data_IF_196986479891
#
_entry.id   IF_196986479891
#
_cell.length_a   1.000
_cell.length_b   1.000
_cell.length_c   1.000
_cell.angle_alpha   90.00
_cell.angle_beta   90.00
_cell.angle_gamma   90.00
#
_symmetry.space_group_name_H-M   'P 1'
#
loop_
_entity.id
_entity.type
_entity.pdbx_description
1 polymer ?
#
# COMPACT_ATOMS: atom_id res chain seq x y z
N UNK A 1 -15.54 3.01 16.20
CA UNK A 1 -14.32 3.87 15.04
C UNK A 1 -14.63 3.80 13.94
N UNK A 2 -14.24 5.70 13.84
CA UNK A 2 -13.99 5.79 12.23
C UNK A 2 -12.75 5.96 11.78
N UNK A 3 -12.54 5.01 10.46
CA UNK A 3 -11.32 5.46 10.09
C UNK A 3 -11.37 5.96 8.91
N UNK A 4 -10.82 7.57 8.52
CA UNK A 4 -10.48 8.52 7.36
C UNK A 4 -9.63 7.68 6.75
N UNK A 5 -10.11 7.40 5.15
CA UNK A 5 -8.70 6.79 4.18
C UNK A 5 -8.55 7.98 2.97
N UNK A 6 -9.13 9.06 3.08
CA UNK A 6 -8.74 10.37 2.17
C UNK A 6 -7.28 10.32 1.68
N UNK A 7 -6.11 9.73 2.61
CA UNK A 7 -4.90 10.12 2.14
C UNK A 7 -4.33 9.36 1.59
N UNK A 8 -5.14 8.08 2.09
CA UNK A 8 -4.82 6.26 1.44
C UNK A 8 -5.27 6.44 -0.47
N UNK A 9 -6.60 7.11 -0.46
CA UNK A 9 -7.10 7.03 -1.74
C UNK A 9 -6.36 8.34 -2.47
N UNK A 10 -5.95 9.43 -2.10
CA UNK A 10 -5.19 10.50 -2.41
C UNK A 10 -3.81 9.93 -2.54
N UNK A 11 -3.36 9.15 -1.69
CA UNK A 11 -1.96 8.44 -2.21
C UNK A 11 -1.90 7.41 -3.40
N UNK A 12 -2.91 6.68 -3.16
CA UNK A 12 -2.89 5.87 -4.77
C UNK A 12 -2.83 6.44 -5.77
N UNK A 13 -3.82 7.53 -5.95
CA UNK A 13 -4.51 8.61 -7.13
C UNK A 13 -3.08 9.14 -7.49
N UNK A 14 -2.52 9.29 -6.34
CA UNK A 14 -1.02 10.07 -7.05
C UNK A 14 0.06 9.25 -7.93
N UNK A 15 0.22 8.09 -7.16
CA UNK A 15 1.18 6.55 -7.27
C UNK A 15 0.44 6.50 -9.04
N UNK A 16 -0.81 6.30 -9.22
CA UNK A 16 -1.33 6.04 -10.64
C UNK A 16 -0.73 7.15 -11.31
N UNK A 17 -1.25 8.62 -11.26
CA UNK A 17 -0.75 9.41 -12.07
C UNK A 17 0.67 9.27 -12.13
N UNK A 18 1.83 9.38 -11.64
CA UNK A 18 3.09 9.31 -11.44
C UNK A 18 3.63 8.23 -12.47
N UNK A 19 2.84 6.60 -12.19
CA UNK A 19 3.35 5.92 -13.42
C UNK A 19 2.56 5.76 -14.31
N UNK A 20 1.67 6.32 -15.03
CA UNK A 20 1.13 6.76 -15.90
C UNK A 20 2.11 7.84 -16.75
N UNK A 21 2.31 8.79 -16.10
CA UNK A 21 3.39 9.55 -16.24
C UNK A 21 5.03 9.11 -16.99
N UNK A 22 5.17 8.24 -16.25
CA UNK A 22 6.43 7.44 -16.40
C UNK A 22 6.99 6.71 -17.90
N UNK A 23 5.10 6.14 -17.84
CA UNK A 23 5.31 5.33 -18.73
C UNK A 23 5.11 5.82 -19.98
N UNK A 24 5.14 7.51 -20.05
CA UNK A 24 5.08 8.54 -21.31
C UNK A 24 6.26 9.16 -21.94
N UNK A 25 7.04 9.27 -20.57
CA UNK A 25 8.00 9.71 -20.76
C UNK A 25 9.53 8.61 -21.58
N UNK A 26 10.34 9.94 -22.00
CA UNK A 26 11.51 9.33 -22.97
C UNK A 26 12.49 8.89 -21.72
N UNK A 27 12.28 7.27 -22.14
CA UNK A 27 13.86 6.77 -21.21
C UNK A 27 15.33 7.47 -20.90
N UNK A 28 15.94 7.43 -19.80
CA UNK A 28 17.08 8.14 -19.40
C UNK A 28 16.95 9.88 -19.66
N UNK A 29 15.65 10.63 -19.98
CA UNK A 29 15.50 11.70 -19.74
C UNK A 29 15.12 12.04 -18.13
N UNK A 30 15.46 13.81 -17.58
CA UNK A 30 15.83 13.54 -16.35
C UNK A 30 14.40 13.56 -15.77
N UNK A 31 13.32 13.79 -16.98
CA UNK A 31 12.04 13.57 -16.47
C UNK A 31 11.65 12.24 -16.21
N UNK A 32 11.89 11.39 -16.70
CA UNK A 32 12.04 9.72 -16.56
C UNK A 32 12.43 9.63 -14.93
N UNK A 33 13.81 10.09 -14.77
CA UNK A 33 14.30 10.04 -13.47
C UNK A 33 13.54 10.59 -12.53
N UNK A 34 12.91 11.65 -13.06
CA UNK A 34 11.77 12.30 -11.69
C UNK A 34 10.32 11.80 -11.30
N UNK A 35 9.95 10.69 -12.31
CA UNK A 35 8.55 10.22 -12.49
C UNK A 35 9.14 9.02 -11.68
N UNK A 36 10.34 8.22 -11.92
CA UNK A 36 10.58 7.18 -11.48
C UNK A 36 10.84 7.39 -9.88
N UNK A 37 11.45 8.08 -9.57
CA UNK A 37 11.45 8.90 -8.13
C UNK A 37 10.08 8.42 -7.59
N UNK A 38 9.70 9.80 -8.18
CA UNK A 38 8.56 9.67 -7.99
C UNK A 38 7.19 8.37 -7.61
N UNK A 39 7.32 7.72 -7.99
CA UNK A 39 6.66 6.15 -8.32
C UNK A 39 7.16 5.61 -7.15
N UNK A 40 8.67 5.51 -7.37
CA UNK A 40 8.97 4.54 -6.01
C UNK A 40 8.84 5.06 -4.85
N UNK A 41 8.55 6.40 -4.58
CA UNK A 41 8.33 6.74 -3.63
C UNK A 41 6.64 6.57 -2.86
N UNK A 42 6.06 6.95 -3.76
CA UNK A 42 4.69 6.63 -3.86
C UNK A 42 4.32 5.36 -3.77
N UNK A 43 4.80 4.58 -3.94
CA UNK A 43 4.92 3.33 -3.73
C UNK A 43 4.96 2.66 -1.96
N UNK A 44 5.85 3.39 -1.47
CA UNK A 44 6.71 3.22 -0.15
C UNK A 44 5.68 3.55 0.90
N UNK A 45 5.07 5.33 0.43
CA UNK A 45 4.18 6.10 1.41
C UNK A 45 2.92 5.26 1.52
N UNK A 46 2.43 4.59 0.34
CA UNK A 46 1.04 3.91 -0.27
C UNK A 46 0.98 2.57 0.82
N UNK A 47 2.12 1.78 0.79
CA UNK A 47 2.13 0.54 1.54
C UNK A 47 2.14 1.03 2.68
N UNK A 48 2.85 1.53 3.65
CA UNK A 48 2.74 2.10 4.35
C UNK A 48 1.91 3.20 5.25
N UNK A 49 1.64 3.67 4.71
CA UNK A 49 0.05 3.96 5.00
C UNK A 49 -1.00 3.32 5.12
N UNK A 50 -0.99 1.75 3.91
CA UNK A 50 -2.47 0.90 4.33
C UNK A 50 -1.97 0.35 5.43
N UNK A 51 -0.77 -0.04 5.58
CA UNK A 51 -0.10 -0.39 7.18
C UNK A 51 -0.97 -0.43 8.36
N UNK A 52 -0.63 0.95 8.27
CA UNK A 52 -1.08 2.07 9.70
C UNK A 52 -2.74 2.01 9.84
N UNK A 53 -3.41 1.94 8.24
CA UNK A 53 -4.64 1.79 8.38
C UNK A 53 -5.06 0.30 9.35
N UNK A 54 -4.73 -0.75 8.44
CA UNK A 54 -4.79 -1.94 8.75
C UNK A 54 -4.55 -2.17 10.25
N UNK A 55 -3.69 -1.63 10.84
CA UNK A 55 -3.60 -1.35 12.44
C UNK A 55 -4.45 -1.04 13.06
N UNK A 56 -5.03 0.00 12.59
CA UNK A 56 -5.88 0.79 13.25
C UNK A 56 -7.68 0.44 13.19
N UNK A 57 -7.43 -0.34 12.12
CA UNK A 57 -9.12 -1.04 11.52
C UNK A 57 -8.91 -2.29 12.63
N UNK A 58 -7.82 -3.49 12.64
CA UNK A 58 -7.51 -4.23 13.65
C UNK A 58 -8.16 -4.04 15.46
N UNK A 59 -7.35 -2.81 15.69
CA UNK A 59 -7.48 -2.29 17.02
C UNK A 59 -9.31 -2.00 17.34
N UNK A 60 -9.51 -2.13 16.59
CA UNK A 60 -11.48 -2.37 16.73
C UNK A 60 -12.18 -3.52 16.56
N UNK A 61 -11.36 -4.46 16.40
CA UNK A 61 -11.85 -6.27 16.38
C UNK A 61 -11.51 -7.04 17.43
N UNK A 62 -10.87 -6.34 18.36
CA UNK A 62 -10.22 -6.93 19.28
C UNK A 62 -10.52 -6.33 21.15
N UNK A 63 -10.63 -7.11 22.26
CA UNK A 63 -10.76 -6.25 23.09
C UNK A 63 -9.69 -5.78 23.74
N UNK A 64 -8.14 -6.08 23.23
CA UNK A 64 -6.69 -5.78 23.74
C UNK A 64 -6.13 -4.61 22.95
N UNK A 65 -6.95 -4.03 22.07
CA UNK A 65 -5.91 -3.05 21.01
C UNK A 65 -4.49 -2.79 21.24
N UNK A 66 -3.80 -2.82 22.81
CA UNK A 66 -2.49 -2.27 22.33
C UNK A 66 -1.38 -3.82 22.02
N UNK A 67 -2.36 -4.95 21.85
CA UNK A 67 -1.71 -6.23 21.57
C UNK A 67 -1.13 -6.25 19.65
N UNK A 68 -1.99 -5.56 19.23
CA UNK A 68 -2.05 -5.16 17.56
C UNK A 68 -0.55 -4.01 17.80
N UNK A 69 -0.64 -3.50 18.35
CA UNK A 69 0.96 -2.60 18.49
C UNK A 69 2.10 -3.51 18.63
N UNK A 70 2.13 -4.62 19.22
CA UNK A 70 3.28 -5.40 19.35
C UNK A 70 3.30 -6.49 17.30
N UNK A 71 2.05 -6.47 17.11
CA UNK A 71 2.10 -6.90 15.74
C UNK A 71 3.24 -6.69 14.72
N UNK A 72 3.72 -7.47 13.80
CA UNK A 72 4.81 -7.58 12.83
C UNK A 72 4.22 -7.01 11.36
N UNK A 73 4.43 -5.99 10.25
CA UNK A 73 3.81 -5.93 9.51
C UNK A 73 2.64 -7.16 8.53
N UNK A 74 3.23 -8.60 8.47
CA UNK A 74 2.73 -9.52 7.56
C UNK A 74 2.27 -10.09 8.94
N UNK A 75 2.00 -10.06 10.60
CA UNK A 75 1.22 -10.47 11.04
C UNK A 75 -0.02 -9.57 10.96
N UNK A 76 -0.16 -8.58 11.03
CA UNK A 76 -1.01 -7.10 10.47
C UNK A 76 -1.77 -7.73 9.62
N UNK A 77 -1.19 -8.56 8.13
CA UNK A 77 -2.01 -8.74 7.04
C UNK A 77 -2.73 -10.27 7.21
N UNK A 78 -2.13 -11.20 7.97
CA UNK A 78 -3.08 -12.08 8.22
C UNK A 78 -3.66 -12.34 9.54
N UNK A 79 -3.99 -11.21 10.38
CA UNK A 79 -4.58 -10.90 11.17
C UNK A 79 -6.49 -10.15 10.11
N UNK A 80 -5.53 -9.33 9.47
CA UNK A 80 -7.03 -8.28 8.11
C UNK A 80 -7.58 -10.06 7.63
N UNK A 81 -6.84 -10.81 7.21
CA UNK A 81 -7.98 -11.71 6.85
C UNK A 81 -8.88 -12.51 8.00
N UNK A 82 -8.89 -12.66 8.89
CA UNK A 82 -9.13 -13.45 10.21
C UNK A 82 -10.38 -12.44 9.97
N UNK A 83 -10.75 -11.13 10.09
CA UNK A 83 -11.68 -10.19 10.03
C UNK A 83 -12.28 -9.54 8.58
N UNK A 84 -11.92 -10.75 8.01
CA UNK A 84 -12.34 -10.61 5.85
C UNK A 84 -12.08 -8.88 5.92
N UNK A 85 -10.63 -8.03 6.45
CA UNK A 85 -10.63 -6.70 5.99
C UNK A 85 -9.79 -7.14 4.09
N UNK A 86 -9.10 -8.12 4.03
CA UNK A 86 -8.39 -8.58 3.22
C UNK A 86 -8.45 -10.69 2.75
N UNK A 87 -8.27 -10.29 1.38
CA UNK A 87 -8.83 -12.20 1.53
C UNK A 87 -6.88 -12.93 1.26
N UNK A 88 -6.93 -13.70 1.50
CA UNK A 88 -5.85 -14.65 1.80
C UNK A 88 -4.98 -14.47 0.82
N UNK A 89 -5.50 -14.66 -0.66
CA UNK A 89 -4.90 -14.53 -2.27
C UNK A 89 -4.21 -12.91 -1.95
N UNK A 90 -4.79 -12.07 -1.69
CA UNK A 90 -4.67 -10.33 -1.33
C UNK A 90 -2.80 -10.52 -0.26
N UNK A 91 -3.06 -11.28 0.78
CA UNK A 91 -2.09 -10.78 1.75
C UNK A 91 -0.96 -11.41 1.62
N UNK A 92 -0.92 -12.48 0.28
CA UNK A 92 0.11 -13.39 -0.49
C UNK A 92 0.76 -12.33 -1.33
N UNK A 93 0.42 -10.97 -1.94
CA UNK A 93 0.95 -10.10 -3.06
C UNK A 93 1.21 -9.65 -2.28
N UNK A 94 0.89 -9.10 -1.15
CA UNK A 94 1.34 -7.76 -0.28
C UNK A 94 2.37 -8.08 0.60
N UNK A 95 2.51 -9.81 1.13
CA UNK A 95 4.22 -10.21 1.37
C UNK A 95 5.13 -9.69 0.20
N UNK A 96 4.76 -10.14 -1.17
CA UNK A 96 5.79 -9.41 -2.26
C UNK A 96 6.04 -8.25 -2.11
N UNK A 97 5.07 -7.21 -2.08
CA UNK A 97 5.01 -5.91 -2.20
C UNK A 97 5.69 -5.35 -0.61
N UNK A 98 6.04 -6.10 0.26
CA UNK A 98 6.48 -5.72 1.76
C UNK A 98 8.04 -6.14 1.59
N UNK A 99 8.32 -7.82 0.86
CA UNK A 99 9.41 -7.93 0.49
C UNK A 99 10.16 -6.84 -0.87
N UNK A 100 9.65 -6.29 -1.72
CA UNK A 100 10.09 -5.93 -2.40
C UNK A 100 10.36 -4.33 -1.75
N UNK A 101 9.85 -3.37 -0.89
CA UNK A 101 9.93 -2.50 -0.07
C UNK A 101 11.37 -2.78 0.67
N UNK A 102 11.63 -3.92 1.11
CA UNK A 102 12.89 -3.36 1.79
C UNK A 102 13.79 -3.96 1.06
N UNK A 103 13.62 -4.47 -0.28
CA UNK A 103 15.23 -4.67 -0.78
C UNK A 103 15.22 -3.09 -1.55
N UNK A 104 14.20 -2.60 -1.97
CA UNK A 104 14.51 -0.97 -2.59
C UNK A 104 14.89 -0.12 -1.52
N UNK A 105 15.18 -0.21 -0.51
CA UNK A 105 15.88 0.36 0.59
C UNK A 105 17.18 0.43 0.42
N UNK A 106 17.67 -0.62 -0.44
CA UNK A 106 19.37 -0.78 -0.24
C UNK A 106 19.68 -0.38 -1.76
N UNK A 107 19.45 -0.90 -2.48
CA UNK A 107 20.01 -0.99 -4.05
C UNK A 107 19.09 0.48 -5.07
N UNK A 108 19.38 1.46 -5.04
CA UNK A 108 19.05 2.71 -5.65
C UNK A 108 20.11 2.71 -6.95
N UNK A 109 20.38 1.48 -7.69
CA UNK A 109 20.88 1.29 -9.13
C UNK A 109 19.58 0.92 -10.02
N UNK A 110 20.33 0.86 -11.36
CA UNK A 110 19.55 0.33 -12.60
C UNK A 110 18.59 -0.57 -12.37
N UNK A 111 19.13 -2.01 -11.34
CA UNK A 111 18.50 -3.26 -11.11
C UNK A 111 16.89 -3.05 -10.49
N UNK A 112 16.91 -1.60 -10.13
CA UNK A 112 15.53 -1.55 -9.09
C UNK A 112 13.89 -1.25 -9.36
N UNK A 113 14.43 -0.06 -10.63
CA UNK A 113 12.89 -0.04 -11.56
C UNK A 113 11.91 -1.45 -11.62
N UNK A 114 12.56 -2.33 -11.97
CA UNK A 114 11.93 -3.19 -13.30
C UNK A 114 11.09 -4.11 -12.19
N UNK A 115 11.60 -4.77 -11.21
CA UNK A 115 10.91 -5.66 -10.33
C UNK A 115 9.99 -4.68 -9.56
N UNK A 116 10.19 -3.58 -9.30
CA UNK A 116 8.81 -2.71 -8.82
C UNK A 116 8.03 -2.33 -9.30
N UNK A 117 8.46 -1.90 -10.38
CA UNK A 117 7.31 -1.31 -11.72
C UNK A 117 6.46 -2.35 -12.04
N UNK A 118 6.56 -3.73 -12.18
CA UNK A 118 6.45 -4.94 -12.74
C UNK A 118 4.79 -5.13 -11.49
N UNK A 119 5.40 -5.03 -10.57
CA UNK A 119 4.07 -5.28 -9.23
C UNK A 119 3.25 -4.10 -9.35
N UNK A 120 3.63 -3.06 -9.49
CA UNK A 120 2.76 -1.86 -9.57
C UNK A 120 1.16 -1.87 -9.77
N UNK A 121 0.85 -2.35 -11.27
CA UNK A 121 -0.70 -2.38 -11.70
C UNK A 121 -1.34 -3.15 -10.27
N UNK A 122 -0.07 -4.57 -10.26
CA UNK A 122 -1.48 -5.37 -8.99
C UNK A 122 -1.29 -4.65 -7.73
N UNK A 123 -0.46 -4.04 -7.38
CA UNK A 123 -0.21 -3.26 -5.79
C UNK A 123 -1.57 -2.04 -6.00
N UNK A 124 -1.27 -1.10 -7.08
CA UNK A 124 -2.61 -0.18 -7.40
C UNK A 124 -4.21 -0.37 -6.68
N UNK A 125 -3.97 -1.70 -7.76
CA UNK A 125 -5.97 -2.64 -7.90
C UNK A 125 -5.98 -2.97 -6.46
N UNK A 126 -4.66 -3.50 -5.96
CA UNK A 126 -5.07 -4.32 -4.35
C UNK A 126 -5.02 -3.16 -3.50
N UNK A 127 -4.59 -1.93 -3.89
CA UNK A 127 -4.52 -0.71 -2.26
C UNK A 127 -6.19 -0.21 -2.87
N UNK A 128 -6.80 -0.11 -3.67
CA UNK A 128 -7.85 0.59 -4.40
C UNK A 128 -9.31 -0.27 -3.43
N UNK A 129 -8.70 -1.60 -3.64
CA UNK A 129 -9.95 -2.93 -3.03
C UNK A 129 -9.84 -2.15 -1.55
N UNK A 130 -8.16 -2.15 -0.87
CA UNK A 130 -8.34 -2.41 0.83
C UNK A 130 -8.72 -1.11 0.79
N UNK A 131 -8.92 -0.03 0.41
CA UNK A 131 -9.66 1.20 0.34
C UNK A 131 -10.71 1.38 0.46
N UNK A 132 -11.79 0.84 -0.30
CA UNK A 132 -13.12 0.30 -0.93
C UNK A 132 -13.73 -0.35 0.86
N UNK A 133 -13.28 -1.38 0.99
CA UNK A 133 -12.73 -2.49 2.35
C UNK A 133 -13.37 -1.57 3.20
N UNK A 134 -11.83 -0.62 3.89
CA UNK A 134 -11.85 0.12 4.85
C UNK A 134 -12.89 1.07 5.13
N UNK A 135 -13.36 1.50 4.00
CA UNK A 135 -14.10 2.97 4.19
C UNK A 135 -15.60 2.09 4.51
N UNK A 136 -16.02 1.11 3.34
CA UNK A 136 -17.65 0.23 3.62
C UNK A 136 -17.70 -0.10 5.28
N UNK A 137 -16.52 -0.90 5.42
CA UNK A 137 -16.66 -1.10 6.81
C UNK A 137 -16.39 -0.42 8.18
N UNK A 138 -16.00 0.82 7.70
CA UNK A 138 -14.86 1.49 9.21
C UNK A 138 -15.49 3.24 8.86
N UNK A 139 -15.92 3.48 7.75
CA UNK A 139 -16.37 5.14 7.56
C UNK A 139 -17.74 5.21 7.84
N UNK A 140 -18.13 4.41 8.72
CA UNK A 140 -19.78 4.80 8.48
C UNK A 140 -19.57 6.04 9.60
N UNK A 141 -19.40 7.28 9.46
CA UNK A 141 -19.59 8.41 9.95
C UNK A 141 -21.17 8.27 9.65
N UNK A 142 -22.25 8.49 10.52
CA UNK A 142 -23.79 8.12 10.83
C UNK A 142 -24.10 9.21 9.62
N UNK A 143 -25.12 8.83 8.47
CA UNK A 143 -25.90 9.38 7.46
C UNK A 143 -26.98 10.19 8.54
#
# INVERSE_FOLDING_TARGET
MTINTDQFARGIQTLEASLAQLGLTEVDSIQFEVFRNAVVKGFELTLDTAGKLLRKALKSYTARPRDVDALTYKDVLRHAVKHGLMVSEEVERWFGYRDNRNNTAHDYGIGFAEDTLKLLPSFIADAQRLESVLREKLNHADA
#
